data_IF_534644491112
#
_entry.id   IF_534644491112
#
_cell.length_a   1.000
_cell.length_b   1.000
_cell.length_c   1.000
_cell.angle_alpha   90.00
_cell.angle_beta   90.00
_cell.angle_gamma   90.00
#
_symmetry.space_group_name_H-M   'P 1'
#
loop_
_entity.id
_entity.type
_entity.pdbx_description
1 polymer ?
#
# COMPACT_ATOMS: atom_id res chain seq x y z
N UNK A 1 -34.77 -3.04 16.25
CA UNK A 1 -33.43 -2.80 15.40
C UNK A 1 -32.32 -3.12 15.85
N UNK A 2 -31.67 -3.79 15.25
CA UNK A 2 -30.13 -4.23 15.04
C UNK A 2 -29.11 -3.42 14.67
N UNK A 3 -28.30 -2.67 15.26
CA UNK A 3 -27.06 -2.15 15.18
C UNK A 3 -26.18 -2.92 15.06
N UNK A 4 -25.20 -3.04 13.89
CA UNK A 4 -24.20 -4.01 13.77
C UNK A 4 -22.96 -3.33 13.82
N UNK A 5 -21.78 -3.03 14.31
CA UNK A 5 -20.51 -2.17 14.37
C UNK A 5 -19.23 -3.25 14.32
N UNK A 6 -18.31 -3.00 13.23
CA UNK A 6 -17.31 -3.20 13.09
C UNK A 6 -15.77 -2.41 13.30
N UNK A 7 -14.92 -2.58 14.50
CA UNK A 7 -13.98 -1.70 14.66
C UNK A 7 -12.72 -2.86 14.31
N UNK A 8 -11.67 -2.50 13.87
CA UNK A 8 -10.16 -2.45 13.71
C UNK A 8 -9.35 -2.12 14.85
N UNK A 9 -8.73 -2.77 15.99
CA UNK A 9 -8.23 -2.53 17.06
C UNK A 9 -6.76 -2.20 17.20
N UNK A 10 -6.41 -2.48 15.73
CA UNK A 10 -4.57 -2.62 15.18
C UNK A 10 -4.97 -1.25 14.41
N UNK A 11 -5.78 -0.94 13.95
CA UNK A 11 -6.06 0.22 12.56
C UNK A 11 -6.47 -0.79 11.04
N UNK A 12 -6.21 0.14 9.72
CA UNK A 12 -7.36 -0.16 8.81
C UNK A 12 -6.24 -0.43 7.88
N UNK A 13 -5.19 -0.71 8.22
CA UNK A 13 -3.73 -0.99 7.19
C UNK A 13 -3.07 -2.34 7.73
N UNK A 14 -3.26 -3.17 7.09
CA UNK A 14 -2.08 -4.69 7.20
C UNK A 14 -0.87 -4.81 5.87
N UNK A 15 0.28 -6.12 6.18
CA UNK A 15 0.58 -6.39 5.53
C UNK A 15 0.13 -7.51 4.71
N UNK A 16 0.35 -8.49 3.62
CA UNK A 16 0.11 -9.25 3.29
C UNK A 16 1.00 -10.60 4.22
N UNK A 17 0.23 -11.03 3.96
CA UNK A 17 0.61 -12.28 5.07
C UNK A 17 0.08 -12.07 6.76
N UNK A 18 -0.31 -11.30 6.89
CA UNK A 18 -0.81 -9.91 8.54
C UNK A 18 -2.26 -11.27 8.78
N UNK A 19 -2.38 -11.60 9.81
CA UNK A 19 -3.56 -11.39 10.39
C UNK A 19 -4.23 -10.47 10.89
N UNK A 20 -5.53 -10.04 10.34
CA UNK A 20 -6.39 -9.17 10.37
C UNK A 20 -7.66 -9.84 11.49
N UNK A 21 -7.29 -8.81 12.34
CA UNK A 21 -8.51 -9.30 13.76
C UNK A 21 -9.58 -7.70 13.54
N UNK A 22 -11.02 -7.93 13.57
CA UNK A 22 -12.00 -7.05 13.51
C UNK A 22 -12.40 -7.62 14.63
N UNK A 23 -13.44 -6.51 15.55
CA UNK A 23 -14.52 -6.79 16.64
C UNK A 23 -15.94 -6.44 16.06
N UNK A 24 -16.61 -7.32 15.87
CA UNK A 24 -17.34 -6.97 15.62
C UNK A 24 -18.91 -7.39 16.44
N UNK A 25 -19.61 -5.91 16.59
CA UNK A 25 -20.69 -6.35 17.84
C UNK A 25 -21.67 -5.88 17.44
N UNK A 26 -22.75 -6.44 18.01
CA UNK A 26 -24.12 -6.55 17.65
C UNK A 26 -25.04 -5.81 18.83
N UNK A 27 -25.69 -4.88 18.62
CA UNK A 27 -25.99 -4.18 19.78
C UNK A 27 -27.72 -3.84 19.69
N UNK A 28 -28.87 -4.55 20.36
CA UNK A 28 -29.87 -3.69 20.45
C UNK A 28 -30.62 -2.68 21.37
N UNK A 29 -29.88 -1.61 20.20
CA UNK A 29 -30.34 -0.18 21.21
C UNK A 29 -31.86 -0.08 22.55
N UNK A 30 -32.04 0.59 23.48
CA UNK A 30 -32.55 1.24 23.99
C UNK A 30 -33.93 1.41 23.24
N UNK A 31 -35.16 1.03 23.17
CA UNK A 31 -36.26 1.63 22.94
C UNK A 31 -36.46 2.67 23.55
N UNK A 32 -37.02 3.92 22.65
CA UNK A 32 -37.23 5.37 23.33
C UNK A 32 -38.56 5.68 24.32
N UNK A 33 -39.41 4.70 23.07
CA UNK A 33 -41.18 4.99 23.59
C UNK A 33 -41.27 3.44 24.75
N UNK A 34 -41.79 3.57 25.60
CA UNK A 34 -42.02 2.67 27.11
C UNK A 34 -43.94 2.78 26.35
N UNK A 35 -43.99 2.17 25.48
CA UNK A 35 -46.05 1.85 25.27
C UNK A 35 -45.88 0.69 25.10
N UNK A 36 -46.66 0.06 26.40
CA UNK A 36 -48.20 -0.61 26.41
C UNK A 36 -47.61 -2.03 25.98
N UNK A 37 -48.22 -2.82 27.08
CA UNK A 37 -48.06 -4.44 26.79
C UNK A 37 -47.36 -5.27 25.63
N UNK A 38 -46.56 -5.49 25.97
CA UNK A 38 -45.44 -6.78 24.61
C UNK A 38 -45.12 -7.75 25.32
N UNK A 39 -45.95 -8.83 24.93
CA UNK A 39 -45.57 -10.33 25.18
C UNK A 39 -44.09 -10.67 25.52
N UNK A 40 -43.85 -11.39 26.61
CA UNK A 40 -42.30 -11.54 26.85
C UNK A 40 -41.43 -12.03 25.79
N UNK A 41 -41.94 -12.48 24.32
CA UNK A 41 -41.30 -12.88 23.14
C UNK A 41 -41.31 -11.86 22.18
N UNK A 42 -41.81 -10.32 22.28
CA UNK A 42 -41.78 -9.95 21.33
C UNK A 42 -40.66 -8.60 21.85
N UNK A 43 -39.78 -8.35 22.92
CA UNK A 43 -38.97 -7.65 23.57
C UNK A 43 -37.61 -8.19 22.51
N UNK A 44 -37.60 -9.00 21.67
CA UNK A 44 -36.06 -9.50 21.79
C UNK A 44 -36.39 -9.29 20.19
N UNK A 45 -34.86 -9.34 19.67
CA UNK A 45 -34.52 -9.12 18.46
C UNK A 45 -33.81 -10.00 18.02
N UNK A 46 -33.97 -10.93 16.76
CA UNK A 46 -33.56 -11.75 16.34
C UNK A 46 -32.93 -11.57 15.05
N UNK A 47 -31.15 -12.27 14.70
CA UNK A 47 -30.72 -12.64 14.07
C UNK A 47 -30.28 -14.24 13.72
N UNK A 48 -30.52 -14.26 12.24
CA UNK A 48 -30.51 -15.91 11.84
C UNK A 48 -29.10 -16.64 12.09
N UNK A 49 -28.23 -16.05 11.40
CA UNK A 49 -27.16 -15.95 11.33
C UNK A 49 -26.05 -14.68 11.22
N UNK A 50 -24.70 -14.47 11.02
CA UNK A 50 -23.75 -13.92 10.85
C UNK A 50 -22.41 -14.73 10.25
N UNK A 51 -22.06 -13.94 9.44
CA UNK A 51 -20.60 -14.22 9.12
C UNK A 51 -20.00 -13.55 8.30
N UNK A 52 -18.75 -13.77 8.42
CA UNK A 52 -17.49 -12.89 8.24
C UNK A 52 -16.43 -13.19 6.78
N UNK A 53 -16.11 -12.48 5.84
CA UNK A 53 -14.45 -13.07 5.22
C UNK A 53 -13.88 -11.85 4.34
N UNK A 54 -13.17 -11.89 3.87
CA UNK A 54 -12.19 -10.88 3.39
C UNK A 54 -12.46 -10.72 1.90
N UNK A 55 -12.33 -9.97 0.83
CA UNK A 55 -12.30 -10.13 -0.70
C UNK A 55 -11.56 -8.58 -1.12
N UNK A 56 -10.84 -9.19 -2.08
CA UNK A 56 -9.88 -8.52 -2.73
C UNK A 56 -10.82 -8.44 -4.14
N UNK A 57 -10.91 -7.11 -4.51
CA UNK A 57 -11.71 -6.76 -5.92
C UNK A 57 -10.95 -6.23 -6.78
N UNK A 58 -10.58 -6.66 -7.95
CA UNK A 58 -9.71 -6.22 -9.18
C UNK A 58 -10.67 -5.60 -9.94
N UNK A 59 -10.67 -4.15 -10.18
CA UNK A 59 -10.74 -3.10 -11.39
C UNK A 59 -9.58 -3.09 -12.46
N UNK A 60 -10.50 -3.64 -13.59
CA UNK A 60 -9.66 -3.05 -14.74
C UNK A 60 -10.32 -1.86 -15.74
N UNK A 61 -9.07 -1.41 -16.42
CA UNK A 61 -10.07 -0.55 -17.16
C UNK A 61 -10.51 -1.61 -18.59
N UNK A 62 -11.44 -1.14 -19.81
CA UNK A 62 -12.47 -1.55 -20.64
C UNK A 62 -11.37 -2.65 -21.47
N UNK A 63 -10.12 -1.86 -21.87
CA UNK A 63 -9.41 -2.08 -22.78
C UNK A 63 -8.48 -2.92 -22.00
N UNK A 64 -8.40 -3.69 -21.05
CA UNK A 64 -7.42 -4.79 -20.51
C UNK A 64 -8.01 -6.33 -20.24
N UNK A 65 -7.73 -7.00 -21.26
CA UNK A 65 -8.53 -8.39 -21.36
C UNK A 65 -9.09 -8.73 -20.74
N UNK A 66 -10.36 -8.62 -20.29
CA UNK A 66 -11.23 -9.08 -19.59
C UNK A 66 -11.28 -10.98 -20.18
N UNK A 67 -10.44 -11.25 -18.94
CA UNK A 67 -9.97 -13.03 -19.63
C UNK A 67 -11.42 -13.95 -19.33
N UNK A 68 -11.69 -14.21 -20.89
CA UNK A 68 -13.58 -14.53 -21.15
C UNK A 68 -12.74 -16.52 -21.02
N UNK A 69 -12.26 -16.43 -19.97
CA UNK A 69 -12.13 -17.85 -18.97
C UNK A 69 -13.07 -17.61 -18.17
N UNK A 70 -14.26 -18.24 -18.33
CA UNK A 70 -14.95 -19.33 -17.39
C UNK A 70 -14.41 -20.52 -16.56
N UNK A 71 -13.24 -19.79 -15.48
CA UNK A 71 -12.92 -21.08 -14.88
C UNK A 71 -12.56 -20.03 -13.23
N UNK A 72 -13.16 -20.98 -12.42
CA UNK A 72 -13.25 -19.96 -11.31
C UNK A 72 -14.15 -18.82 -10.59
N UNK A 73 -15.66 -19.40 -11.07
CA UNK A 73 -15.99 -18.65 -9.47
C UNK A 73 -15.79 -19.05 -8.51
N UNK A 74 -15.03 -18.29 -7.49
CA UNK A 74 -15.02 -19.21 -6.34
C UNK A 74 -16.02 -18.56 -5.68
N UNK A 75 -17.08 -19.11 -6.14
CA UNK A 75 -18.56 -18.88 -5.74
C UNK A 75 -18.79 -20.27 -4.89
N UNK A 76 -18.46 -20.34 -3.64
CA UNK A 76 -19.08 -21.36 -2.34
C UNK A 76 -20.42 -21.36 -2.69
N UNK A 77 -20.92 -21.52 -3.77
CA UNK A 77 -22.59 -21.10 -3.87
C UNK A 77 -23.00 -21.79 -3.17
N UNK A 78 -22.80 -22.64 -2.31
CA UNK A 78 -23.57 -23.27 -1.27
C UNK A 78 -23.65 -22.61 0.11
N UNK A 79 -23.13 -21.44 0.54
CA UNK A 79 -22.81 -20.68 1.68
C UNK A 79 -23.35 -19.52 1.44
N UNK A 80 -24.01 -18.63 2.43
CA UNK A 80 -24.88 -17.41 2.34
C UNK A 80 -24.56 -16.24 1.59
N UNK A 81 -23.44 -16.06 1.66
CA UNK A 81 -22.38 -15.00 1.31
C UNK A 81 -22.16 -15.03 -0.36
N UNK A 82 -22.66 -15.51 -1.04
CA UNK A 82 -22.77 -15.93 -3.10
C UNK A 82 -22.92 -14.16 -3.17
N UNK A 83 -23.30 -13.49 -2.82
CA UNK A 83 -23.59 -12.12 -3.07
C UNK A 83 -22.18 -11.74 -3.34
N UNK A 84 -21.76 -11.63 -4.50
CA UNK A 84 -20.78 -10.61 -5.03
C UNK A 84 -21.14 -10.32 -6.47
N UNK A 85 -22.61 -9.60 -6.63
CA UNK A 85 -23.31 -9.01 -7.73
C UNK A 85 -22.94 -8.15 -8.11
N UNK A 86 -22.57 -6.95 -7.34
CA UNK A 86 -23.17 -5.86 -7.43
C UNK A 86 -22.06 -4.58 -7.57
N UNK A 87 -20.60 -5.39 -7.72
CA UNK A 87 -19.49 -4.49 -8.15
C UNK A 87 -18.76 -4.86 -9.32
N UNK A 88 -18.74 -3.78 -10.03
CA UNK A 88 -18.29 -3.80 -11.61
C UNK A 88 -16.53 -4.58 -11.54
N UNK A 89 -16.22 -4.97 -10.28
CA UNK A 89 -15.09 -5.72 -10.15
C UNK A 89 -14.81 -7.29 -10.50
N UNK A 90 -14.14 -7.67 -10.61
CA UNK A 90 -13.41 -9.43 -10.54
C UNK A 90 -12.98 -9.25 -9.28
N UNK A 91 -13.32 -10.38 -8.53
CA UNK A 91 -13.08 -10.77 -7.37
C UNK A 91 -11.71 -11.69 -7.59
N UNK A 92 -10.75 -11.25 -7.36
CA UNK A 92 -8.92 -12.00 -7.41
C UNK A 92 -8.95 -12.75 -6.71
N UNK A 93 -9.67 -12.37 -5.00
CA UNK A 93 -9.17 -13.37 -3.45
C UNK A 93 -10.46 -13.11 -3.15
N UNK A 94 -10.55 -14.04 -2.44
CA UNK A 94 -11.58 -14.33 -1.03
C UNK A 94 -11.67 -15.62 -0.42
N UNK A 95 -11.38 -14.84 0.97
CA UNK A 95 -11.60 -15.83 2.02
C UNK A 95 -12.32 -17.14 2.51
N UNK A 96 -12.27 -17.93 3.24
CA UNK A 96 -12.96 -18.83 3.33
C UNK A 96 -14.22 -18.03 4.54
N UNK A 97 -15.56 -18.32 4.45
CA UNK A 97 -16.48 -17.51 5.58
C UNK A 97 -16.54 -17.79 6.24
N UNK A 98 -16.11 -17.76 7.84
CA UNK A 98 -16.20 -17.91 9.19
C UNK A 98 -17.55 -17.29 9.40
N UNK A 99 -18.42 -18.20 10.12
CA UNK A 99 -19.51 -18.31 10.82
C UNK A 99 -19.41 -17.06 12.11
N UNK A 100 -19.56 -16.58 12.81
CA UNK A 100 -19.68 -15.92 13.77
C UNK A 100 -20.91 -16.54 15.04
N UNK A 101 -22.37 -16.72 14.15
CA UNK A 101 -23.05 -17.09 14.89
C UNK A 101 -24.36 -17.75 13.76
N UNK A 102 -25.19 -18.62 14.61
CA UNK A 102 -25.87 -19.44 13.27
C UNK A 102 -27.64 -18.89 14.15
N UNK A 103 -27.77 -18.54 15.11
CA UNK A 103 -28.85 -18.06 16.09
C UNK A 103 -28.60 -16.54 17.21
N UNK A 104 -29.23 -15.71 17.22
CA UNK A 104 -28.94 -14.05 18.16
C UNK A 104 -30.12 -13.76 18.47
N UNK A 105 -29.76 -13.95 19.67
CA UNK A 105 -31.27 -12.81 20.19
C UNK A 105 -30.88 -12.30 20.99
N UNK A 106 -31.47 -10.87 20.97
CA UNK A 106 -30.73 -9.74 21.93
C UNK A 106 -31.72 -8.99 22.28
N UNK A 107 -31.99 -9.15 24.15
CA UNK A 107 -32.83 -8.21 24.69
C UNK A 107 -32.05 -7.04 24.71
N UNK A 108 -33.48 -5.50 25.12
CA UNK A 108 -32.84 -4.13 24.72
C UNK A 108 -32.40 -3.74 25.67
N UNK A 109 -31.34 -3.27 24.98
CA UNK A 109 -29.95 -2.62 25.77
C UNK A 109 -28.50 -3.55 25.58
N UNK A 110 -28.99 -4.88 25.13
CA UNK A 110 -28.07 -5.95 24.86
C UNK A 110 -27.32 -5.99 23.65
N UNK A 111 -25.41 -5.61 24.06
CA UNK A 111 -24.19 -5.78 22.97
C UNK A 111 -23.56 -7.37 23.08
N UNK A 112 -23.41 -8.25 22.06
CA UNK A 112 -22.20 -9.52 21.96
C UNK A 112 -21.50 -8.38 20.93
N UNK A 113 -20.38 -8.86 21.18
CA UNK A 113 -19.29 -8.97 20.21
C UNK A 113 -18.38 -10.43 20.20
N UNK A 114 -18.28 -10.09 19.05
CA UNK A 114 -17.39 -11.61 18.19
C UNK A 114 -16.22 -10.90 17.64
N UNK A 115 -14.97 -11.73 17.65
CA UNK A 115 -13.94 -11.61 17.15
C UNK A 115 -13.57 -12.26 16.11
N UNK A 116 -13.58 -11.57 15.10
CA UNK A 116 -13.19 -12.49 13.44
C UNK A 116 -11.52 -12.19 13.36
N UNK A 117 -11.20 -13.35 12.96
CA UNK A 117 -9.34 -13.47 13.13
C UNK A 117 -9.08 -14.20 11.75
N UNK A 118 -8.59 -13.82 10.74
CA UNK A 118 -8.13 -14.15 9.66
C UNK A 118 -6.85 -13.72 9.04
N UNK A 119 -6.08 -14.33 7.99
CA UNK A 119 -4.86 -14.39 7.70
C UNK A 119 -4.94 -14.05 6.43
N UNK A 120 -4.43 -12.73 5.52
CA UNK A 120 -4.15 -12.30 4.69
C UNK A 120 -3.55 -13.45 3.86
N UNK A 121 -4.10 -13.64 2.72
CA UNK A 121 -3.13 -14.59 1.75
C UNK A 121 -1.33 -13.83 1.54
N UNK A 122 -0.69 -14.87 1.39
CA UNK A 122 1.35 -13.99 1.31
C UNK A 122 0.89 -13.44 -0.28
N UNK A 123 0.65 -14.11 -1.03
CA UNK A 123 0.60 -14.33 -2.81
C UNK A 123 -0.33 -13.15 -2.95
N UNK A 124 -1.04 -12.68 -2.06
CA UNK A 124 -2.49 -11.48 -2.61
C UNK A 124 -1.68 -10.14 -3.07
N UNK A 125 -2.17 -9.50 -3.88
CA UNK A 125 -2.09 -8.64 -4.51
C UNK A 125 -2.03 -7.35 -3.60
N UNK A 126 -1.13 -6.47 -3.52
CA UNK A 126 -1.72 -5.10 -2.72
C UNK A 126 -2.89 -4.56 -2.90
N UNK A 127 -3.06 -3.53 -1.63
CA UNK A 127 -4.05 -2.42 -2.20
C UNK A 127 -3.48 -1.45 -2.63
N UNK A 128 -3.98 -1.17 -3.79
CA UNK A 128 -3.55 -0.58 -5.21
C UNK A 128 -4.83 0.37 -6.01
N UNK A 129 -4.40 1.65 -5.91
CA UNK A 129 -5.47 2.60 -7.05
C UNK A 129 -4.37 3.15 -7.97
N UNK A 130 -4.41 2.56 -9.39
CA UNK A 130 -3.41 3.13 -10.41
C UNK A 130 -4.58 3.78 -11.41
N UNK A 131 -3.98 3.93 -12.34
CA UNK A 131 -4.87 4.33 -13.83
C UNK A 131 -5.24 3.27 -14.37
N UNK A 132 -4.91 2.01 -14.61
CA UNK A 132 -4.99 0.69 -15.61
C UNK A 132 -5.75 -0.32 -14.35
N UNK A 133 -5.33 -0.49 -13.33
CA UNK A 133 -5.46 -1.13 -12.35
C UNK A 133 -6.02 -0.78 -10.74
N UNK A 134 -6.78 -1.47 -10.15
CA UNK A 134 -7.10 -1.27 -9.04
C UNK A 134 -7.54 -2.15 -8.42
N UNK A 135 -6.81 -2.45 -7.24
CA UNK A 135 -6.79 -3.49 -5.59
C UNK A 135 -7.62 -3.13 -5.09
N UNK A 136 -8.59 -3.41 -4.30
CA UNK A 136 -9.68 -2.93 -2.76
C UNK A 136 -10.07 -3.89 -2.21
N UNK A 137 -9.46 -4.20 -0.81
CA UNK A 137 -9.66 -5.19 -0.15
C UNK A 137 -10.92 -4.56 1.18
N UNK A 138 -11.82 -5.51 1.28
CA UNK A 138 -13.18 -5.20 1.94
C UNK A 138 -13.45 -6.64 2.94
N UNK A 139 -13.38 -6.29 4.72
CA UNK A 139 -14.06 -7.23 5.60
C UNK A 139 -15.45 -6.64 4.92
N UNK A 140 -16.17 -8.21 4.55
CA UNK A 140 -17.95 -8.43 4.41
C UNK A 140 -18.13 -9.21 5.08
N UNK A 141 -19.05 -8.37 6.38
CA UNK A 141 -19.54 -9.11 7.71
C UNK A 141 -21.20 -9.24 6.81
N UNK A 142 -21.90 -10.47 6.79
CA UNK A 142 -23.28 -10.56 6.06
C UNK A 142 -24.17 -11.16 7.28
N UNK A 143 -24.60 -10.55 7.41
CA UNK A 143 -25.91 -11.17 8.31
C UNK A 143 -27.58 -11.01 7.99
N UNK A 144 -27.89 -11.54 8.11
CA UNK A 144 -29.62 -11.98 7.95
C UNK A 144 -30.23 -12.57 8.96
N UNK A 145 -31.72 -11.41 9.12
CA UNK A 145 -32.85 -11.53 10.14
C UNK A 145 -33.79 -13.06 9.22
N UNK A 146 -34.55 -13.83 9.94
CA UNK A 146 -35.13 -14.43 9.39
C UNK A 146 -36.65 -13.80 8.79
N UNK A 147 -36.52 -14.22 7.57
CA UNK A 147 -37.55 -13.71 6.37
C UNK A 147 -37.48 -12.02 5.78
N UNK A 148 -35.83 -11.95 6.31
CA UNK A 148 -35.50 -10.48 5.63
C UNK A 148 -34.42 -11.20 4.76
N UNK A 149 -34.32 -9.75 3.66
CA UNK A 149 -33.13 -10.24 2.68
C UNK A 149 -31.85 -9.92 3.85
N UNK A 150 -30.75 -10.42 3.11
CA UNK A 150 -29.29 -10.40 3.62
C UNK A 150 -28.65 -9.11 3.79
N UNK A 151 -28.50 -8.63 4.56
CA UNK A 151 -27.39 -6.90 4.82
C UNK A 151 -26.27 -7.41 4.76
N UNK A 152 -25.25 -6.73 4.50
CA UNK A 152 -23.49 -6.55 4.53
C UNK A 152 -23.18 -5.31 4.79
N UNK A 153 -22.41 -5.57 5.53
CA UNK A 153 -21.72 -4.42 5.86
C UNK A 153 -19.81 -4.37 5.54
N UNK A 154 -19.65 -3.77 5.02
CA UNK A 154 -18.65 -3.57 4.14
C UNK A 154 -17.52 -3.12 4.61
N UNK A 155 -16.51 -3.60 5.21
CA UNK A 155 -15.12 -2.76 6.12
C UNK A 155 -13.52 -2.39 5.24
N UNK A 156 -13.42 -1.27 4.67
CA UNK A 156 -12.32 -1.20 3.65
C UNK A 156 -11.35 -1.26 4.97
N UNK A 157 -9.87 -1.94 4.40
CA UNK A 157 -9.07 -2.19 4.57
C UNK A 157 -7.84 -2.13 3.96
N UNK A 158 -6.65 -1.48 3.83
CA UNK A 158 -5.75 -1.34 3.22
C UNK A 158 -4.43 -2.51 3.44
N UNK A 159 -4.04 -3.60 2.54
CA UNK A 159 -2.91 -4.26 2.67
C UNK A 159 -1.90 -3.79 1.88
N UNK A 160 -0.54 -3.52 2.53
CA UNK A 160 0.73 -3.45 1.92
C UNK A 160 1.17 -4.64 1.42
N UNK A 161 2.13 -4.45 0.37
CA UNK A 161 2.93 -5.25 -0.12
C UNK A 161 4.07 -6.12 0.91
N UNK A 162 4.42 -7.04 1.24
CA UNK A 162 5.51 -7.84 1.74
C UNK A 162 6.23 -8.65 1.05
N UNK A 163 7.45 -8.92 0.99
CA UNK A 163 8.15 -9.44 0.31
C UNK A 163 7.96 -11.00 0.95
N UNK A 164 7.30 -12.18 0.11
CA UNK A 164 7.33 -13.00 0.37
C UNK A 164 8.70 -14.45 1.34
N UNK A 165 9.74 -13.52 0.56
CA UNK A 165 10.91 -13.98 0.82
C UNK A 165 11.23 -13.61 1.86
N UNK A 166 11.30 -12.49 2.67
CA UNK A 166 11.39 -11.78 4.15
C UNK A 166 10.20 -12.84 4.94
N UNK A 167 8.99 -13.55 4.63
CA UNK A 167 8.01 -14.39 5.18
C UNK A 167 8.64 -15.43 5.67
N UNK A 168 9.18 -16.03 4.35
CA UNK A 168 10.03 -17.93 4.29
C UNK A 168 10.90 -17.54 5.32
N UNK A 169 11.61 -16.69 4.87
CA UNK A 169 13.14 -16.47 6.11
C UNK A 169 12.41 -16.69 7.30
N UNK A 170 11.82 -15.65 7.70
CA UNK A 170 11.77 -15.41 8.92
C UNK A 170 10.51 -16.66 9.65
N UNK A 171 10.16 -17.15 8.72
CA UNK A 171 9.41 -18.83 9.37
C UNK A 171 10.50 -19.47 9.82
N UNK A 172 11.67 -19.67 8.79
CA UNK A 172 12.53 -20.48 9.25
C UNK A 172 13.79 -20.51 10.34
N UNK A 173 13.08 -18.87 11.17
CA UNK A 173 14.33 -18.60 12.01
C UNK A 173 13.66 -19.18 13.14
N UNK A 174 11.88 -18.88 12.77
CA UNK A 174 11.28 -19.37 14.07
C UNK A 174 10.89 -20.46 14.35
N UNK A 175 11.54 -21.40 13.50
CA UNK A 175 10.93 -23.22 13.25
C UNK A 175 12.45 -23.72 13.44
N UNK A 176 13.74 -23.20 13.51
CA UNK A 176 14.67 -23.24 14.81
C UNK A 176 14.70 -23.89 15.73
N UNK A 177 14.63 -25.59 16.67
CA UNK A 177 14.08 -26.34 17.01
C UNK A 177 15.72 -26.29 18.41
N UNK A 178 16.45 -25.11 18.30
CA UNK A 178 17.70 -24.75 18.72
C UNK A 178 16.70 -24.30 20.25
N UNK A 179 15.81 -23.71 20.31
CA UNK A 179 15.13 -23.28 21.24
C UNK A 179 14.57 -24.61 22.43
N UNK A 180 13.85 -25.83 21.73
CA UNK A 180 13.90 -26.61 22.74
C UNK A 180 14.88 -27.42 23.90
N UNK A 181 16.25 -27.36 23.08
CA UNK A 181 17.58 -27.94 23.45
C UNK A 181 18.09 -26.65 24.78
N UNK A 182 17.73 -25.48 24.49
CA UNK A 182 18.31 -24.84 25.71
C UNK A 182 18.35 -24.56 27.52
N UNK A 183 18.97 -25.08 27.86
CA UNK A 183 18.54 -25.49 29.47
C UNK A 183 17.64 -24.23 30.16
N UNK A 184 16.34 -24.79 30.57
CA UNK A 184 15.55 -23.45 31.02
C UNK A 184 16.08 -22.93 31.89
N UNK A 185 17.01 -22.12 32.15
CA UNK A 185 16.95 -20.98 33.61
C UNK A 185 16.29 -19.97 33.73
N UNK A 186 15.76 -19.95 34.98
CA UNK A 186 14.53 -19.50 35.30
C UNK A 186 14.78 -17.87 35.40
N UNK A 187 15.97 -17.52 35.62
CA UNK A 187 16.30 -16.15 35.64
C UNK A 187 16.53 -15.25 34.49
N UNK A 188 16.16 -16.05 33.46
CA UNK A 188 16.44 -15.24 31.70
C UNK A 188 14.83 -15.30 31.63
N UNK A 189 14.28 -13.72 30.99
CA UNK A 189 13.10 -13.58 30.33
C UNK A 189 12.93 -14.50 29.04
N UNK A 190 12.12 -15.24 29.53
CA UNK A 190 10.78 -16.08 28.37
C UNK A 190 10.80 -15.58 27.43
N UNK A 191 11.61 -15.24 26.62
CA UNK A 191 11.86 -14.43 24.96
C UNK A 191 10.20 -14.98 24.42
N UNK A 192 9.54 -14.05 23.95
CA UNK A 192 8.16 -14.00 23.47
C UNK A 192 8.33 -14.53 22.34
N UNK A 193 7.84 -15.52 22.44
CA UNK A 193 7.81 -16.36 20.73
C UNK A 193 7.82 -14.93 19.44
N UNK A 194 9.28 -14.45 18.57
CA UNK A 194 9.30 -13.88 18.03
C UNK A 194 8.23 -14.09 16.43
N UNK A 195 7.09 -13.28 16.56
CA UNK A 195 6.33 -13.67 15.25
C UNK A 195 7.28 -13.49 13.89
N UNK A 196 6.68 -14.42 12.68
CA UNK A 196 7.70 -14.23 11.83
C UNK A 196 7.07 -12.84 10.93
N UNK A 197 6.26 -12.05 11.03
CA UNK A 197 6.23 -11.05 10.58
C UNK A 197 6.99 -9.75 11.04
N UNK A 198 7.17 -10.04 12.67
CA UNK A 198 7.97 -8.95 12.98
C UNK A 198 9.58 -9.08 12.73
N UNK A 199 9.83 -10.30 12.36
CA UNK A 199 11.48 -10.80 11.72
C UNK A 199 11.13 -10.42 10.10
N UNK A 200 10.37 -10.18 9.56
CA UNK A 200 10.23 -9.96 8.23
C UNK A 200 10.56 -8.24 8.55
N UNK A 201 9.90 -7.83 9.37
CA UNK A 201 9.63 -6.46 9.13
C UNK A 201 11.26 -5.95 9.56
N UNK A 202 12.24 -6.28 10.53
CA UNK A 202 13.36 -6.47 10.94
C UNK A 202 14.30 -6.62 9.64
N UNK A 203 14.06 -7.52 9.22
CA UNK A 203 14.62 -7.78 7.91
C UNK A 203 14.91 -6.39 6.51
N UNK A 204 13.61 -5.97 6.90
CA UNK A 204 13.48 -4.97 5.69
C UNK A 204 13.76 -3.37 5.91
N UNK A 205 13.57 -3.35 7.52
CA UNK A 205 14.34 -2.42 7.83
C UNK A 205 15.89 -2.24 7.90
N UNK A 206 16.60 -3.84 7.74
CA UNK A 206 18.16 -3.87 7.82
C UNK A 206 18.10 -3.76 6.38
N UNK A 207 17.64 -3.56 5.39
CA UNK A 207 17.60 -3.66 4.13
C UNK A 207 17.62 -2.06 4.04
N UNK A 208 16.86 -1.39 4.10
CA UNK A 208 16.44 0.01 4.04
C UNK A 208 17.49 0.79 4.72
N UNK A 209 18.10 0.60 5.95
CA UNK A 209 19.10 1.44 6.68
C UNK A 209 20.34 1.30 6.20
N UNK A 210 20.88 0.21 5.51
CA UNK A 210 22.21 0.59 4.64
C UNK A 210 22.35 1.65 3.61
N UNK A 211 23.21 2.51 4.06
CA UNK A 211 23.70 3.35 3.16
C UNK A 211 24.78 2.65 2.25
N UNK A 212 24.75 2.71 1.04
CA UNK A 212 25.48 2.37 -0.01
C UNK A 212 25.78 3.28 -1.03
N UNK A 213 26.67 4.51 -1.22
CA UNK A 213 26.50 5.27 -2.09
C UNK A 213 26.53 5.26 -3.56
N UNK A 214 25.83 5.17 -4.13
CA UNK A 214 26.36 5.14 -5.88
C UNK A 214 26.76 6.48 -6.12
N UNK A 215 27.56 6.50 -7.44
CA UNK A 215 27.77 7.51 -8.14
C UNK A 215 27.41 7.29 -9.39
N UNK A 216 27.31 8.05 -10.33
CA UNK A 216 26.77 8.24 -11.54
C UNK A 216 27.16 9.28 -12.18
N UNK A 217 27.82 8.96 -13.29
CA UNK A 217 28.34 10.14 -14.31
C UNK A 217 27.13 10.25 -15.14
N UNK A 218 26.59 11.38 -15.31
CA UNK A 218 25.37 11.60 -16.22
C UNK A 218 26.18 12.94 -17.73
N UNK A 219 26.23 11.63 -18.75
CA UNK A 219 26.42 12.85 -20.07
C UNK A 219 25.53 13.20 -21.18
N UNK A 220 26.02 13.82 -21.76
CA UNK A 220 25.40 14.30 -22.62
C UNK A 220 26.14 14.10 -24.01
N UNK A 221 25.45 14.12 -25.69
CA UNK A 221 26.41 14.66 -26.12
C UNK A 221 27.06 15.47 -26.44
N UNK A 222 27.59 16.86 -25.79
CA UNK A 222 28.68 17.41 -25.98
C UNK A 222 29.24 17.19 -24.51
N UNK A 223 29.24 16.16 -23.80
CA UNK A 223 30.09 15.51 -22.96
C UNK A 223 29.07 15.73 -21.35
N UNK A 224 29.95 15.75 -20.34
CA UNK A 224 29.94 15.70 -19.06
C UNK A 224 28.98 16.43 -18.41
N UNK A 225 27.56 16.52 -17.94
CA UNK A 225 26.54 17.13 -17.16
C UNK A 225 27.20 17.20 -15.44
N UNK A 226 26.72 16.20 -14.69
CA UNK A 226 26.51 16.07 -13.46
C UNK A 226 27.33 14.91 -13.23
N UNK A 227 27.95 14.75 -12.04
CA UNK A 227 27.78 13.57 -11.14
C UNK A 227 26.92 13.52 -10.21
N UNK A 228 25.89 12.65 -10.16
CA UNK A 228 24.50 12.41 -9.19
C UNK A 228 25.43 11.26 -8.26
N UNK A 229 25.39 11.70 -6.93
CA UNK A 229 25.59 10.79 -5.62
C UNK A 229 24.45 10.49 -5.05
N UNK A 230 23.84 8.83 -5.14
CA UNK A 230 22.64 8.30 -4.23
C UNK A 230 23.04 8.11 -3.03
N UNK A 231 22.69 8.33 -1.49
CA UNK A 231 23.17 7.43 -0.67
C UNK A 231 22.82 6.26 -0.46
N UNK A 232 21.30 5.57 -1.23
CA UNK A 232 20.76 4.29 -0.78
C UNK A 232 19.78 4.37 -2.03
N UNK A 233 20.27 2.89 -2.92
CA UNK A 233 18.95 2.51 -3.71
C UNK A 233 17.71 1.76 -3.39
N UNK A 234 17.76 1.69 -1.85
CA UNK A 234 16.44 1.08 -1.23
C UNK A 234 16.02 2.10 -0.20
N UNK A 235 14.33 1.92 -0.35
CA UNK A 235 13.68 3.52 0.94
C UNK A 235 12.34 2.58 1.11
N UNK A 236 11.57 3.02 2.41
CA UNK A 236 10.68 2.66 3.15
C UNK A 236 9.66 3.90 2.52
N UNK A 237 8.82 3.69 2.34
CA UNK A 237 7.52 4.71 2.68
C UNK A 237 7.77 5.34 3.70
N UNK A 238 7.57 6.75 3.81
CA UNK A 238 7.83 8.22 4.39
C UNK A 238 8.75 8.42 4.59
N UNK A 239 10.27 8.00 4.04
CA UNK A 239 11.40 8.12 4.12
C UNK A 239 11.76 9.92 2.77
N UNK A 240 12.72 10.15 3.40
CA UNK A 240 13.50 11.06 2.12
C UNK A 240 14.32 10.81 1.45
N UNK A 241 14.20 10.89 -0.20
CA UNK A 241 15.17 10.32 -0.76
C UNK A 241 16.32 11.41 -0.92
N UNK A 242 17.76 11.02 -0.34
CA UNK A 242 18.92 12.14 -0.54
C UNK A 242 20.21 11.98 -1.37
N UNK A 243 20.17 13.07 -2.27
CA UNK A 243 21.32 12.44 -3.41
C UNK A 243 21.80 14.03 -3.51
N UNK A 244 23.19 13.90 -3.90
CA UNK A 244 23.76 14.94 -4.78
C UNK A 244 24.53 15.28 -5.71
N UNK A 245 24.23 16.44 -6.11
CA UNK A 245 24.97 16.93 -7.73
C UNK A 245 26.50 17.31 -7.30
N UNK A 246 27.34 16.68 -8.04
CA UNK A 246 28.10 17.62 -8.55
C UNK A 246 28.52 17.84 -9.89
N UNK A 247 29.05 18.92 -9.94
CA UNK A 247 28.95 19.93 -11.30
C UNK A 247 30.71 20.18 -11.52
N UNK A 248 31.70 20.17 -10.57
CA UNK A 248 32.93 19.99 -10.53
C UNK A 248 33.70 19.58 -12.25
N UNK A 249 33.24 18.47 -12.14
CA UNK A 249 33.36 17.59 -13.22
C UNK A 249 32.96 18.12 -14.66
N UNK A 250 31.71 18.78 -14.70
CA UNK A 250 31.00 19.00 -16.02
C UNK A 250 31.23 19.32 -16.96
N UNK A 251 31.02 18.78 -18.09
CA UNK A 251 31.83 19.94 -19.04
C UNK A 251 30.80 21.14 -19.79
N UNK A 252 29.87 20.57 -19.81
CA UNK A 252 28.50 21.17 -20.50
C UNK A 252 28.09 22.09 -19.19
N UNK A 253 27.64 23.43 -18.88
CA UNK A 253 26.62 24.23 -18.13
C UNK A 253 25.37 23.38 -17.71
N UNK A 254 25.06 23.33 -16.65
CA UNK A 254 23.82 23.04 -16.41
C UNK A 254 22.82 24.00 -15.99
N UNK A 255 22.18 24.53 -16.51
CA UNK A 255 21.39 25.59 -16.08
C UNK A 255 20.17 25.13 -14.70
N UNK A 256 19.67 24.48 -15.12
CA UNK A 256 18.79 23.73 -14.26
C UNK A 256 18.27 21.92 -14.27
N UNK A 257 18.71 21.99 -13.05
CA UNK A 257 18.08 20.28 -12.88
C UNK A 257 16.59 19.95 -11.69
N UNK A 258 15.57 19.08 -12.66
CA UNK A 258 14.31 18.79 -11.83
C UNK A 258 14.83 17.14 -11.55
N UNK A 259 13.95 16.66 -10.74
CA UNK A 259 14.18 15.53 -10.10
C UNK A 259 12.43 14.87 -9.89
N UNK A 260 11.88 13.95 -9.87
CA UNK A 260 10.69 13.61 -10.26
C UNK A 260 10.78 12.38 -9.69
N UNK A 261 10.26 12.02 -8.44
CA UNK A 261 9.06 10.55 -7.99
C UNK A 261 8.05 9.80 -9.13
N UNK A 262 8.80 9.00 -9.82
CA UNK A 262 7.61 8.57 -10.46
C UNK A 262 7.28 7.24 -10.39
N UNK A 263 5.96 6.91 -10.78
CA UNK A 263 5.36 5.09 -10.51
C UNK A 263 5.29 4.94 -11.42
N UNK A 264 5.48 3.81 -12.12
CA UNK A 264 5.97 3.06 -13.83
C UNK A 264 4.86 2.26 -13.71
N UNK A 265 3.50 2.11 -14.23
CA UNK A 265 2.44 0.88 -14.07
C UNK A 265 2.73 0.49 -15.05
N UNK A 266 2.86 -0.93 -15.57
CA UNK A 266 3.01 -1.81 -16.81
C UNK A 266 2.13 -3.07 -16.90
N UNK A 267 1.05 -3.14 -17.60
CA UNK A 267 0.03 -3.89 -17.99
C UNK A 267 0.41 -4.59 -19.16
N UNK A 268 0.17 -6.01 -19.78
CA UNK A 268 -0.04 -7.03 -20.66
C UNK A 268 -1.47 -6.66 -21.22
N UNK A 269 -1.52 -5.63 -22.34
CA UNK A 269 -3.09 -5.97 -22.79
C UNK A 269 -3.33 -6.92 -24.11
N UNK A 270 -2.36 -7.97 -24.50
CA UNK A 270 -2.44 -9.27 -25.80
C UNK A 270 -1.93 -10.21 -25.15
N UNK A 271 -1.99 -11.49 -25.28
CA UNK A 271 -0.88 -12.51 -24.68
C UNK A 271 -0.42 -12.57 -26.44
N UNK A 272 -0.67 -12.33 -27.01
CA UNK A 272 -0.22 -12.45 -28.31
C UNK A 272 0.66 -10.85 -28.80
N UNK A 273 2.09 -11.42 -28.17
CA UNK A 273 3.46 -10.07 -28.00
C UNK A 273 3.05 -9.44 -28.26
N UNK A 274 3.56 -8.02 -27.79
CA UNK A 274 4.42 -6.67 -27.56
C UNK A 274 3.21 -5.49 -27.61
N UNK A 275 2.06 -5.78 -27.00
CA UNK A 275 1.02 -4.25 -26.63
C UNK A 275 1.10 -3.93 -25.07
N UNK A 276 2.39 -3.76 -24.79
CA UNK A 276 2.59 -2.91 -23.41
C UNK A 276 1.96 -1.57 -22.86
N UNK A 277 0.96 -1.69 -22.34
CA UNK A 277 0.60 -0.45 -21.96
C UNK A 277 1.13 -0.17 -20.52
N UNK A 278 1.99 0.93 -20.46
CA UNK A 278 2.73 1.72 -19.75
C UNK A 278 2.08 3.27 -19.84
N UNK A 279 1.90 3.22 -18.02
CA UNK A 279 1.28 4.46 -17.34
C UNK A 279 2.52 5.49 -16.29
N UNK A 280 2.23 6.38 -16.40
CA UNK A 280 3.48 6.72 -15.50
C UNK A 280 2.80 8.00 -14.65
N UNK A 281 2.83 7.86 -13.30
CA UNK A 281 2.62 9.27 -12.27
C UNK A 281 3.61 9.50 -11.30
N UNK A 282 3.33 10.87 -11.42
CA UNK A 282 4.87 11.60 -10.76
C UNK A 282 3.77 11.76 -9.22
N UNK A 283 4.80 12.09 -8.42
CA UNK A 283 4.35 11.67 -7.15
C UNK A 283 5.11 13.40 -6.15
N UNK A 284 6.51 13.39 -6.47
CA UNK A 284 6.99 14.67 -5.60
C UNK A 284 8.05 15.09 -6.77
N UNK A 285 8.26 16.07 -7.00
CA UNK A 285 9.19 17.01 -7.91
C UNK A 285 10.09 17.70 -7.30
N UNK A 286 11.08 17.62 -6.92
CA UNK A 286 12.80 18.65 -6.76
C UNK A 286 12.95 20.00 -8.12
N UNK A 287 13.28 20.85 -7.82
CA UNK A 287 13.34 21.50 -8.76
C UNK A 287 14.38 22.70 -8.42
N UNK A 288 15.46 22.87 -9.20
CA UNK A 288 16.96 23.89 -8.71
C UNK A 288 16.85 24.71 -10.08
N UNK A 289 17.24 25.67 -9.92
CA UNK A 289 18.19 26.67 -11.20
C UNK A 289 19.70 26.64 -10.51
N UNK A 290 20.36 25.89 -11.06
CA UNK A 290 21.97 25.83 -11.17
C UNK A 290 23.15 25.67 -11.50
N UNK A 291 22.86 27.16 -12.71
CA UNK A 291 23.61 28.00 -13.19
C UNK A 291 25.03 28.41 -12.32
N UNK A 292 26.00 27.71 -12.41
CA UNK A 292 27.27 28.52 -11.56
C UNK A 292 27.25 27.89 -9.89
N UNK A 293 26.47 26.92 -9.84
CA UNK A 293 26.81 26.04 -8.62
C UNK A 293 27.61 24.56 -8.78
N UNK A 294 28.09 24.95 -8.05
CA UNK A 294 29.60 23.47 -7.84
C UNK A 294 28.94 22.20 -6.90
N UNK A 295 28.45 22.16 -6.33
CA UNK A 295 27.14 21.33 -5.54
C UNK A 295 25.80 21.72 -5.50
N UNK A 296 25.13 20.91 -5.54
CA UNK A 296 23.78 20.84 -4.49
C UNK A 296 23.04 19.40 -4.45
N UNK A 297 22.07 19.28 -3.61
CA UNK A 297 21.89 18.53 -3.10
C UNK A 297 19.76 18.24 -3.23
N UNK A 298 19.95 16.70 -3.68
CA UNK A 298 18.40 16.68 -3.80
C UNK A 298 17.72 16.35 -2.30
N UNK A 299 16.51 16.89 -2.05
CA UNK A 299 15.65 15.86 -0.90
C UNK A 299 14.50 15.59 -1.77
N UNK A 300 14.11 14.35 -1.36
CA UNK A 300 12.90 14.13 -2.80
C UNK A 300 12.10 13.23 -1.36
N UNK A 301 11.02 14.06 -0.66
CA UNK A 301 9.65 12.72 -0.01
C UNK A 301 9.33 12.00 -0.73
N UNK A 302 8.99 10.68 0.01
CA UNK A 302 8.38 10.00 -0.49
C UNK A 302 6.82 9.68 0.20
N UNK A 303 5.81 9.89 -0.28
CA UNK A 303 4.42 9.79 0.35
C UNK A 303 4.02 8.62 1.09
N UNK A 304 3.71 8.35 2.72
CA UNK A 304 3.08 7.32 2.80
C UNK A 304 2.00 6.97 2.69
N UNK A 305 1.13 7.24 1.92
CA UNK A 305 -0.27 7.02 1.11
C UNK A 305 0.22 6.24 -0.30
N UNK A 306 1.16 5.88 -0.89
CA UNK A 306 1.59 5.34 -1.91
C UNK A 306 1.83 3.56 -1.50
N UNK A 307 1.43 2.78 -2.80
CA UNK A 307 1.96 1.52 -3.02
C UNK A 307 3.34 1.12 -3.53
N UNK A 308 4.17 0.63 -2.59
CA UNK A 308 5.44 0.05 -2.85
C UNK A 308 5.48 -0.81 -4.14
N UNK A 309 6.41 -1.25 -4.90
CA UNK A 309 6.57 -1.80 -6.05
C UNK A 309 5.90 -3.42 -5.75
N UNK A 310 5.45 -4.03 -6.67
CA UNK A 310 4.66 -5.26 -6.74
C UNK A 310 4.85 -6.19 -8.07
N UNK A 311 3.85 -6.86 -8.06
CA UNK A 311 4.47 -7.57 -9.69
C UNK A 311 3.35 -8.57 -9.71
N UNK A 312 1.61 -8.65 -10.38
CA UNK A 312 0.99 -9.72 -10.25
C UNK A 312 1.11 -10.09 -12.07
N UNK A 313 0.21 -10.88 -12.18
CA UNK A 313 -0.23 -11.63 -13.61
C UNK A 313 -0.72 -10.48 -14.44
N UNK A 314 -1.62 -9.16 -13.72
CA UNK A 314 -2.07 -8.25 -14.81
C UNK A 314 -1.05 -6.84 -14.67
N UNK A 315 -0.30 -6.84 -14.17
CA UNK A 315 0.20 -6.06 -13.86
C UNK A 315 1.22 -5.63 -13.23
N UNK A 316 2.84 -4.60 -13.21
CA UNK A 316 3.89 -4.50 -12.87
C UNK A 316 4.14 -2.75 -12.42
N UNK A 317 4.21 -3.06 -11.08
CA UNK A 317 4.27 -1.51 -10.22
C UNK A 317 5.41 -1.07 -10.31
N UNK A 318 6.55 -0.43 -10.95
CA UNK A 318 7.65 0.07 -10.59
C UNK A 318 7.81 1.57 -10.10
N UNK A 319 9.17 1.94 -9.68
CA UNK A 319 9.49 3.10 -8.83
C UNK A 319 10.75 3.36 -9.73
N UNK A 320 11.05 5.05 -9.84
CA UNK A 320 11.90 5.29 -10.67
C UNK A 320 12.28 6.24 -10.50
N UNK A 321 13.30 7.25 -10.15
CA UNK A 321 13.59 9.08 -10.03
C UNK A 321 14.18 9.36 -11.49
N UNK A 322 13.38 10.08 -11.88
CA UNK A 322 13.49 11.26 -13.71
C UNK A 322 13.61 12.82 -13.86
N UNK A 323 14.76 12.68 -13.75
CA UNK A 323 15.76 13.13 -14.02
C UNK A 323 15.72 14.31 -15.21
N UNK A 324 15.21 15.46 -15.19
CA UNK A 324 15.23 16.33 -16.48
C UNK A 324 16.46 17.51 -16.19
N UNK A 325 17.40 17.22 -17.06
CA UNK A 325 18.63 18.44 -17.23
C UNK A 325 18.17 19.33 -18.51
N UNK A 326 18.40 21.09 -17.63
CA UNK A 326 18.33 22.18 -18.82
C UNK A 326 20.00 22.38 -19.06
N UNK A 327 20.61 22.24 -20.16
CA UNK A 327 21.68 22.49 -20.49
C UNK A 327 22.28 23.59 -21.42
N UNK A 328 23.31 24.08 -21.59
CA UNK A 328 23.38 24.89 -22.65
C UNK A 328 25.11 24.92 -23.12
N UNK A 329 25.09 24.71 -24.31
CA UNK A 329 26.72 24.93 -24.86
C UNK A 329 27.06 26.24 -24.90
N UNK A 330 26.55 27.34 -24.87
CA UNK A 330 27.09 28.38 -25.21
C UNK A 330 27.85 28.66 -23.66
N UNK A 331 29.72 28.88 -24.56
CA UNK A 331 30.96 29.40 -24.04
C UNK A 331 31.00 30.52 -23.12
N UNK A 332 30.00 31.44 -23.29
CA UNK A 332 30.69 32.65 -21.95
C UNK A 332 29.50 32.80 -21.11
N UNK A 333 28.41 31.45 -20.80
CA UNK A 333 27.81 31.69 -19.88
C UNK A 333 28.74 31.36 -17.95
N UNK A 334 28.78 32.28 -17.77
CA UNK A 334 29.85 32.26 -16.72
C UNK A 334 28.61 32.38 -15.40
N UNK A 335 28.67 31.48 -14.39
CA UNK A 335 27.51 31.98 -13.10
C UNK A 335 28.29 33.53 -12.51
N UNK A 336 27.25 33.84 -11.49
CA UNK A 336 27.75 34.75 -10.79
C UNK A 336 28.74 34.22 -10.16
N UNK A 337 29.84 35.00 -9.92
CA UNK A 337 31.22 35.34 -9.25
C UNK A 337 30.76 35.74 -7.74
N UNK A 338 31.47 35.60 -6.79
CA UNK A 338 31.23 36.08 -5.76
C UNK A 338 31.76 37.48 -5.62
N UNK A 339 32.77 37.89 -6.72
CA UNK A 339 33.42 39.20 -6.39
C UNK A 339 32.13 40.13 -7.74
N UNK A 340 31.48 39.39 -8.57
CA UNK A 340 30.92 40.23 -9.61
C UNK A 340 29.41 41.43 -8.92
N UNK A 341 29.52 42.22 -8.64
CA UNK A 341 28.24 42.73 -7.84
C UNK A 341 27.02 43.43 -9.14
N UNK A 342 28.00 42.93 -10.81
CA UNK A 342 27.40 43.28 -11.40
C UNK A 342 26.74 42.40 -12.44
N UNK A 343 26.77 41.08 -12.18
CA UNK A 343 26.30 39.79 -13.17
C UNK A 343 25.05 40.33 -13.06
N UNK A 344 24.52 39.93 -14.57
CA UNK A 344 23.83 40.41 -15.08
C UNK A 344 22.85 38.89 -15.87
N UNK A 345 22.13 38.08 -15.96
CA UNK A 345 21.30 36.75 -16.41
C UNK A 345 21.54 37.60 -17.97
N UNK A 346 22.08 36.22 -18.51
CA UNK A 346 21.81 36.64 -20.25
C UNK A 346 19.81 36.23 -20.48
N UNK A 347 19.53 37.22 -21.08
CA UNK A 347 18.12 37.79 -21.54
C UNK A 347 17.77 36.15 -22.78
N UNK A 348 18.90 35.93 -23.15
CA UNK A 348 18.15 34.47 -23.72
C UNK A 348 19.49 33.68 -24.08
N UNK A 349 19.54 32.34 -23.78
CA UNK A 349 19.91 31.41 -23.85
C UNK A 349 19.66 30.29 -24.39
N UNK A 350 20.73 29.69 -25.61
CA UNK A 350 19.88 28.55 -26.87
C UNK A 350 19.80 27.16 -25.17
N UNK A 351 19.34 26.74 -24.76
CA UNK A 351 18.92 25.69 -23.86
C UNK A 351 18.41 24.33 -24.98
N UNK A 352 19.23 23.57 -24.51
CA UNK A 352 18.99 21.56 -24.32
C UNK A 352 18.54 21.11 -23.47
N UNK A 353 17.63 20.13 -23.97
CA UNK A 353 16.91 19.21 -23.03
C UNK A 353 17.15 18.05 -22.87
N UNK A 354 17.80 17.21 -21.86
CA UNK A 354 17.82 15.77 -21.78
C UNK A 354 17.31 15.41 -20.54
N UNK A 355 16.90 13.96 -20.35
CA UNK A 355 16.46 13.34 -19.38
C UNK A 355 17.03 12.25 -19.48
N UNK A 356 17.00 11.29 -18.17
CA UNK A 356 17.90 10.24 -17.31
C UNK A 356 16.63 9.85 -16.34
N UNK A 357 16.90 8.41 -16.24
CA UNK A 357 15.75 7.61 -15.10
C UNK A 357 16.81 6.81 -14.06
N UNK A 358 16.47 6.70 -13.42
CA UNK A 358 17.76 5.37 -11.98
C UNK A 358 16.15 5.15 -11.99
N UNK A 359 16.17 3.62 -11.73
CA UNK A 359 15.04 2.96 -11.02
C UNK A 359 15.29 2.79 -9.06
N UNK A 360 14.73 2.72 -8.35
CA UNK A 360 14.84 2.42 -6.97
C UNK A 360 13.94 1.57 -6.39
N UNK A 361 14.01 0.63 -5.54
CA UNK A 361 13.26 0.07 -4.99
C UNK A 361 12.89 0.47 -3.95
N UNK A 362 11.37 0.60 -3.55
CA UNK A 362 10.41 1.19 -2.60
C UNK A 362 9.76 -0.44 -2.30
N UNK A 363 9.59 -0.06 -0.18
CA UNK A 363 9.00 -1.55 0.37
C UNK A 363 8.54 -0.63 1.21
N UNK A 364 7.14 -1.61 1.79
CA UNK A 364 6.55 -1.05 3.26
C UNK A 364 7.19 -0.86 4.15
N UNK A 365 6.41 0.04 4.95
CA UNK A 365 6.78 0.63 6.41
C UNK A 365 5.84 -0.34 7.13
N UNK A 366 5.97 0.12 8.95
CA UNK A 366 4.62 -0.83 9.58
C UNK A 366 3.66 -0.30 9.43
N UNK A 367 2.63 -0.89 9.47
CA UNK A 367 1.32 -0.49 9.15
C UNK A 367 0.48 0.33 9.91
N UNK A 368 1.16 0.64 11.58
CA UNK A 368 0.41 1.64 12.03
C UNK A 368 0.97 3.19 11.70
N UNK A 369 1.80 3.21 10.96
CA UNK A 369 2.64 4.77 10.46
C UNK A 369 1.73 4.96 9.65
N UNK A 370 1.79 4.12 9.02
CA UNK A 370 0.64 4.07 7.34
C UNK A 370 -1.11 4.74 8.09
N UNK A 371 -1.54 3.86 8.83
CA UNK A 371 -2.80 3.88 9.40
C UNK A 371 -2.75 6.01 10.04
N UNK A 372 -1.91 5.87 10.99
CA UNK A 372 -1.84 7.40 11.33
C UNK A 372 -1.85 8.50 10.37
N UNK A 373 -1.33 7.88 9.04
CA UNK A 373 -1.32 9.26 7.92
C UNK A 373 -2.02 9.29 7.24
N UNK A 374 -3.06 8.12 7.21
CA UNK A 374 -4.20 8.44 6.83
C UNK A 374 -5.52 8.01 7.36
N UNK A 375 -6.01 9.28 7.36
CA UNK A 375 -7.51 9.26 8.71
C UNK A 375 -8.07 8.78 7.83
N UNK A 376 -8.83 7.64 8.36
CA UNK A 376 -9.93 6.73 8.32
C UNK A 376 -10.59 6.21 9.17
N UNK A 377 -12.34 6.20 8.81
CA UNK A 377 -12.96 6.15 9.87
C UNK A 377 -13.04 4.28 10.73
N UNK A 378 -12.27 3.92 11.45
CA UNK A 378 -11.55 2.66 11.90
C UNK A 378 -13.58 1.90 12.18
N UNK A 379 -14.21 2.95 12.59
CA UNK A 379 -15.94 2.01 13.07
C UNK A 379 -17.00 2.33 12.02
N UNK A 380 -17.18 1.47 11.79
CA UNK A 380 -18.33 1.13 10.54
C UNK A 380 -19.69 0.66 11.34
N UNK A 381 -20.97 1.32 10.85
CA UNK A 381 -22.16 0.62 11.04
C UNK A 381 -23.10 0.73 10.61
N UNK A 382 -23.68 -0.68 10.59
CA UNK A 382 -24.98 -1.53 9.90
C UNK A 382 -26.06 -0.88 10.61
N UNK A 383 -27.23 -0.49 10.12
CA UNK A 383 -28.32 -0.63 11.19
C UNK A 383 -29.52 -1.55 10.44
N UNK A 384 -29.79 -2.66 11.08
CA UNK A 384 -30.58 -3.74 10.40
C UNK A 384 -32.48 -3.22 11.70
N UNK A 385 -32.95 -2.29 10.77
CA UNK A 385 -34.60 -2.25 10.67
C UNK A 385 -34.83 -3.67 10.30
#
# INVERSE_FOLDING_TARGET
MIEVTARLPRGHVFLSGEVVECHITFTHPHSPNRMVSQSHTDAFEGLAWASAQIHCLCFTDSKVNKDSESSNQLTNAGTALGIIVNENGKVEITTKPKILFCDLRLSPGQTKTYIYKEKIPSDSPPSYRGQLVKYSYKITIGTQRVNSPVKLLRVPIRVLPLCEAFLTEAVTLCNDTTEELTPANPFLEIRQKERPLDLALQSLQNITARRNPNFYMITNMWGKVARFCLFKPAYKLGEDIIGTFDFTVATVNCMQVSVSLQCEEETIIDQNENSKQVRIVTFSKHHEVCLGYKYTQLILPIPLHVTPAFSTKLVSLKWRLHFEFVTSTHKGLLGPSPEDSEWQAPSEVPIETMVWSLPIRLYSTTPIHVAQGVHTNTVQKLTIR
#
